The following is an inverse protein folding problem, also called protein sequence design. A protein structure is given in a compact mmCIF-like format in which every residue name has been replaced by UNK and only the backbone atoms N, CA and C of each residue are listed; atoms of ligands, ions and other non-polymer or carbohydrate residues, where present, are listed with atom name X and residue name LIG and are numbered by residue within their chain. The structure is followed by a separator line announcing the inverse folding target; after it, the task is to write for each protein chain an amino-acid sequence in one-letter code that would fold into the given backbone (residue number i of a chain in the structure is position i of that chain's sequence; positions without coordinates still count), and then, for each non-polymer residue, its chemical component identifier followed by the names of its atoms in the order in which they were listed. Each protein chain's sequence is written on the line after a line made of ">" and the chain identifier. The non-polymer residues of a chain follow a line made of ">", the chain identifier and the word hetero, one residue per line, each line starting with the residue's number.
data_IF_060019515763
#
_entry.id   IF_060019515763
#
_cell.length_a   1.000
_cell.length_b   1.000
_cell.length_c   1.000
_cell.angle_alpha   90.00
_cell.angle_beta   90.00
_cell.angle_gamma   90.00
#
_symmetry.space_group_name_H-M   'P 1'
#
loop_
_entity.id
_entity.type
_entity.pdbx_description
1 polymer ?
#
# COMPACT_ATOMS: atom_id res chain seq x y z
N UNK A 1 22.86 -4.12 -11.36
CA UNK A 1 22.29 -4.22 -10.03
C UNK A 1 22.68 -4.29 -8.54
N UNK A 2 22.63 -3.76 -7.96
CA UNK A 2 23.84 -3.98 -6.42
C UNK A 2 23.41 -5.48 -5.99
N UNK A 3 24.24 -5.81 -6.03
CA UNK A 3 24.25 -6.57 -4.43
C UNK A 3 23.35 -6.97 -2.96
N UNK A 4 23.51 -5.88 -2.84
CA UNK A 4 22.71 -4.88 -1.40
C UNK A 4 20.94 -5.18 -1.81
N UNK A 5 20.67 -4.93 -2.68
CA UNK A 5 19.13 -5.10 -3.81
C UNK A 5 18.59 -6.77 -3.36
N UNK A 6 19.40 -7.02 -3.79
CA UNK A 6 19.23 -8.92 -3.60
C UNK A 6 19.18 -9.25 -2.55
N UNK A 7 19.76 -9.27 -1.64
CA UNK A 7 19.82 -9.85 -0.79
C UNK A 7 18.34 -9.02 0.40
N UNK A 8 17.78 -7.34 0.35
CA UNK A 8 16.84 -7.19 0.99
C UNK A 8 16.15 -6.83 0.16
N UNK A 9 15.60 -7.67 -1.08
CA UNK A 9 14.78 -7.93 -1.91
C UNK A 9 14.05 -8.72 -2.58
N UNK A 10 15.42 -9.91 -2.97
CA UNK A 10 15.38 -11.32 -2.76
C UNK A 10 14.28 -12.27 -2.43
N UNK A 11 13.41 -12.07 -1.24
CA UNK A 11 12.50 -12.58 -0.64
C UNK A 11 11.40 -12.21 -1.43
N UNK A 12 11.13 -10.87 -1.69
CA UNK A 12 9.50 -10.34 -2.93
C UNK A 12 9.79 -11.05 -3.88
N UNK A 13 10.64 -11.42 -4.79
CA UNK A 13 10.79 -12.09 -6.04
C UNK A 13 10.25 -13.35 -6.10
N UNK A 14 10.41 -13.90 -4.80
CA UNK A 14 9.94 -15.62 -5.33
C UNK A 14 7.88 -15.48 -5.25
N UNK A 15 7.63 -16.60 -5.85
CA UNK A 15 5.94 -16.37 -6.58
C UNK A 15 5.23 -17.21 -5.49
N UNK A 16 5.94 -17.41 -4.28
CA UNK A 16 5.00 -17.52 -3.10
C UNK A 16 4.79 -16.56 -2.11
N UNK A 17 5.99 -15.99 -1.64
CA UNK A 17 5.81 -14.17 -1.22
C UNK A 17 4.41 -13.35 -1.52
N UNK A 18 3.71 -13.63 -2.30
CA UNK A 18 2.58 -12.67 -2.41
C UNK A 18 1.20 -13.52 -1.83
N UNK A 19 1.69 -15.15 -1.83
CA UNK A 19 0.55 -15.44 -0.97
C UNK A 19 0.88 -15.51 0.54
N UNK A 20 2.29 -15.13 1.18
CA UNK A 20 2.42 -15.31 2.42
C UNK A 20 2.04 -14.20 3.02
N UNK A 21 2.24 -13.13 2.28
CA UNK A 21 1.81 -11.51 2.70
C UNK A 21 -0.06 -11.68 2.96
N UNK A 22 -0.42 -12.55 2.32
CA UNK A 22 -1.84 -12.41 1.86
C UNK A 22 -2.03 -13.49 3.20
N UNK A 23 -1.65 -13.95 3.48
CA UNK A 23 -2.25 -15.08 4.66
C UNK A 23 -1.56 -14.36 6.16
N UNK A 24 -0.30 -13.48 5.85
CA UNK A 24 -0.08 -12.50 7.27
C UNK A 24 -1.19 -11.46 7.67
N UNK A 25 -1.83 -11.53 6.36
CA UNK A 25 -2.74 -10.14 6.32
C UNK A 25 -4.04 -10.53 7.10
N UNK A 26 -4.46 -11.70 6.66
CA UNK A 26 -6.10 -12.51 7.33
C UNK A 26 -5.48 -12.79 8.45
N UNK A 27 -4.27 -13.31 9.05
CA UNK A 27 -3.90 -13.25 10.53
C UNK A 27 -4.03 -12.52 11.11
N UNK A 28 -3.32 -11.19 10.70
CA UNK A 28 -3.87 -9.98 11.85
C UNK A 28 -5.32 -9.40 12.10
N UNK A 29 -5.84 -9.53 10.71
CA UNK A 29 -7.36 -9.53 10.97
C UNK A 29 -7.71 -10.40 11.69
N UNK A 30 -7.95 -11.28 11.52
CA UNK A 30 -8.50 -12.50 12.72
C UNK A 30 -7.93 -12.43 14.08
N UNK A 31 -6.89 -11.74 14.23
CA UNK A 31 -6.22 -12.01 15.68
C UNK A 31 -6.53 -10.05 16.31
N UNK A 32 -7.24 -9.60 15.42
CA UNK A 32 -7.93 -8.31 15.69
C UNK A 32 -9.37 -8.92 16.26
N UNK A 33 -10.22 -9.71 15.82
CA UNK A 33 -11.31 -10.16 15.67
C UNK A 33 -11.56 -10.63 16.90
N UNK A 34 -10.25 -11.63 17.44
CA UNK A 34 -10.28 -12.13 18.91
C UNK A 34 -10.33 -11.34 20.09
N UNK A 35 -9.19 -10.02 19.92
CA UNK A 35 -8.99 -8.75 20.69
C UNK A 35 -10.41 -8.41 20.79
N UNK A 36 -11.21 -8.19 19.46
CA UNK A 36 -12.31 -7.43 19.82
C UNK A 36 -13.62 -8.25 20.83
N UNK A 37 -13.44 -9.30 20.35
CA UNK A 37 -14.32 -10.35 21.28
C UNK A 37 -13.87 -10.79 23.18
N UNK A 38 -12.44 -10.31 23.03
CA UNK A 38 -12.13 -10.34 24.32
C UNK A 38 -12.44 -9.13 25.09
N UNK A 39 -12.48 -7.88 24.36
CA UNK A 39 -12.10 -6.41 25.08
C UNK A 39 -14.08 -5.89 24.68
N UNK A 40 -14.96 -6.66 26.00
CA UNK A 40 -15.99 -6.14 25.99
C UNK A 40 -16.19 -4.51 26.11
N UNK A 41 -16.67 -3.46 25.12
CA UNK A 41 -16.02 -2.16 25.30
C UNK A 41 -17.31 -1.63 25.73
N UNK A 42 -18.17 -1.47 26.68
CA UNK A 42 -19.19 -0.51 26.48
C UNK A 42 -18.90 0.95 26.18
N UNK A 43 -19.33 0.93 24.94
CA UNK A 43 -19.41 2.11 24.14
C UNK A 43 -20.86 2.78 24.44
N UNK A 44 -20.70 4.30 24.49
CA UNK A 44 -21.77 4.49 24.79
C UNK A 44 -22.90 5.00 22.89
N UNK A 45 -22.35 4.08 21.91
CA UNK A 45 -22.95 4.34 21.13
C UNK A 45 -23.64 2.65 20.29
N UNK A 46 -24.78 2.41 20.21
CA UNK A 46 -25.18 1.34 20.46
C UNK A 46 -25.30 0.28 19.03
N UNK A 47 -24.67 1.59 17.97
CA UNK A 47 -23.93 0.89 16.62
C UNK A 47 -22.47 0.03 16.65
N UNK A 48 -21.59 0.58 17.49
CA UNK A 48 -20.44 0.39 18.36
C UNK A 48 -20.29 -0.91 18.94
N UNK A 49 -21.62 -1.38 19.37
CA UNK A 49 -21.65 -2.75 20.12
C UNK A 49 -21.97 -3.69 18.78
N UNK A 50 -22.08 -3.74 17.66
CA UNK A 50 -21.55 -4.35 16.46
C UNK A 50 -20.72 -5.47 16.48
N UNK A 51 -20.64 -6.64 16.83
CA UNK A 51 -19.35 -7.93 16.82
C UNK A 51 -18.43 -7.84 15.71
N UNK A 52 -17.28 -7.30 15.98
CA UNK A 52 -16.27 -6.71 15.37
C UNK A 52 -16.57 -5.62 14.50
N UNK A 53 -17.43 -4.99 14.72
CA UNK A 53 -17.18 -3.53 14.14
C UNK A 53 -16.04 -2.75 13.74
N UNK A 54 -15.25 -2.57 14.93
CA UNK A 54 -13.91 -1.74 14.79
C UNK A 54 -12.88 -2.43 13.75
N UNK A 55 -13.03 -3.69 13.87
CA UNK A 55 -12.15 -4.67 12.92
C UNK A 55 -12.13 -4.29 11.42
N UNK A 56 -13.84 -4.60 10.90
CA UNK A 56 -14.31 -4.44 9.87
C UNK A 56 -14.10 -3.11 9.66
N UNK A 57 -14.35 -1.95 10.19
CA UNK A 57 -13.91 -0.52 9.70
C UNK A 57 -13.00 -0.01 9.75
N UNK A 58 -12.01 -0.30 10.72
CA UNK A 58 -10.71 -0.31 10.27
C UNK A 58 -9.99 -0.88 9.31
N UNK A 59 -10.09 -2.64 8.83
CA UNK A 59 -10.18 -3.01 7.23
C UNK A 59 -10.47 -2.07 6.14
N UNK A 60 -11.85 -2.18 6.40
CA UNK A 60 -12.72 -1.29 5.30
C UNK A 60 -12.17 0.10 5.00
N UNK A 61 -11.49 1.11 5.70
CA UNK A 61 -11.22 2.28 5.46
C UNK A 61 -9.66 2.31 5.27
N UNK A 62 -8.99 1.34 5.65
CA UNK A 62 -7.61 1.12 4.97
C UNK A 62 -8.06 0.66 3.70
N UNK A 63 -8.66 -0.29 3.55
CA UNK A 63 -8.63 -0.67 1.98
C UNK A 63 -9.43 0.34 1.05
N UNK A 64 -10.05 0.72 1.38
CA UNK A 64 -10.30 2.16 0.45
C UNK A 64 -9.17 3.21 0.45
N UNK A 65 -8.64 3.47 1.36
CA UNK A 65 -7.49 4.11 1.58
C UNK A 65 -6.51 3.76 -0.06
N UNK A 66 -6.37 2.33 0.12
CA UNK A 66 -5.36 2.00 -0.58
C UNK A 66 -5.97 1.65 -1.84
N UNK A 67 -7.12 1.37 -2.32
CA UNK A 67 -7.55 1.90 -3.72
C UNK A 67 -8.22 2.69 -4.30
N UNK A 68 -8.45 4.02 -3.50
CA UNK A 68 -8.71 5.02 -3.80
C UNK A 68 -6.88 5.62 -4.89
N UNK A 69 -6.32 4.90 -4.53
CA UNK A 69 -4.97 5.66 -5.28
C UNK A 69 -4.94 5.04 -6.79
N UNK A 70 -5.87 4.10 -7.12
CA UNK A 70 -5.76 3.79 -8.89
C UNK A 70 -6.55 5.10 -9.31
N UNK A 71 -7.96 4.94 -8.94
CA UNK A 71 -8.54 6.49 -9.59
C UNK A 71 -7.70 7.62 -9.35
N UNK A 72 -7.75 8.02 -8.39
CA UNK A 72 -6.47 9.23 -8.26
C UNK A 72 -5.11 9.29 -9.03
N UNK A 73 -4.40 7.67 -9.29
CA UNK A 73 -3.63 7.70 -9.68
C UNK A 73 -3.96 8.44 -11.67
N UNK A 74 -4.71 7.21 -12.19
CA UNK A 74 -5.68 7.80 -13.25
C UNK A 74 -5.60 9.16 -13.31
N UNK A 75 -6.57 9.60 -12.58
CA UNK A 75 -6.91 11.49 -12.62
C UNK A 75 -5.49 12.46 -12.50
N UNK A 76 -4.64 11.54 -11.85
CA UNK A 76 -3.54 12.40 -11.62
C UNK A 76 -2.22 12.42 -13.13
N UNK A 77 -2.60 11.39 -13.39
CA UNK A 77 -1.52 10.72 -14.78
C UNK A 77 -1.84 11.33 -15.90
N UNK A 78 -0.77 12.06 -16.19
CA UNK A 78 -0.32 13.30 -17.37
C UNK A 78 -0.11 13.04 -18.34
N UNK A 79 -0.43 13.50 -19.83
CA UNK A 79 0.19 12.84 -20.89
C UNK A 79 1.70 11.92 -20.89
N UNK A 80 2.10 11.40 -21.27
CA UNK A 80 3.66 10.86 -21.38
C UNK A 80 4.65 11.94 -22.35
N UNK A 81 3.96 12.51 -23.52
CA UNK A 81 4.31 13.64 -23.96
C UNK A 81 4.45 15.34 -23.21
N UNK A 82 3.94 14.77 -22.08
CA UNK A 82 4.14 16.34 -21.52
C UNK A 82 4.77 17.28 -21.16
N UNK A 83 6.43 16.35 -21.03
CA UNK A 83 7.57 17.10 -20.73
C UNK A 83 8.29 17.09 -22.19
N UNK A 84 7.68 16.93 -23.42
CA UNK A 84 8.27 16.88 -24.90
C UNK A 84 9.06 15.99 -24.55
N UNK A 85 9.69 15.45 -25.92
CA UNK A 85 11.14 14.91 -26.16
C UNK A 85 12.44 15.28 -24.96
N UNK A 86 12.37 14.74 -23.81
CA UNK A 86 13.59 15.12 -23.31
C UNK A 86 15.18 15.00 -24.46
N UNK A 87 15.37 15.94 -25.25
CA UNK A 87 16.13 16.40 -25.99
C UNK A 87 17.46 16.37 -25.19
N UNK A 88 17.86 15.17 -25.06
CA UNK A 88 19.12 14.60 -24.06
C UNK A 88 20.15 14.81 -25.19
N UNK A 89 20.55 16.16 -25.66
CA UNK A 89 21.79 16.51 -26.22
C UNK A 89 22.69 17.05 -25.14
N UNK A 90 23.47 16.12 -24.74
CA UNK A 90 24.98 16.42 -23.66
C UNK A 90 25.40 17.37 -24.42
N UNK A 91 24.87 18.86 -24.25
CA UNK A 91 25.32 20.46 -24.24
C UNK A 91 26.07 21.10 -23.18
N UNK A 92 26.08 20.47 -22.06
CA UNK A 92 26.40 21.33 -20.94
C UNK A 92 27.85 20.67 -20.38
N UNK A 93 28.97 19.79 -21.30
CA UNK A 93 30.01 19.52 -21.18
C UNK A 93 31.07 20.49 -21.97
N UNK A 94 30.91 21.31 -22.80
CA UNK A 94 31.69 21.45 -23.97
C UNK A 94 31.90 23.16 -23.91
N UNK A 95 33.32 23.56 -23.09
CA UNK A 95 33.65 24.65 -22.48
C UNK A 95 33.12 26.38 -23.71
N UNK A 96 32.84 27.20 -22.76
CA UNK A 96 32.77 28.45 -23.15
C UNK A 96 34.19 28.89 -23.28
N UNK A 97 34.43 29.85 -24.54
CA UNK A 97 35.95 29.93 -25.07
C UNK A 97 36.67 30.83 -24.08
#
# INVERSE_FOLDING_TARGET
>A
MHPVSKLLFGWVEAPRTPLFLFIGVILVCAGLVLVDLTLNRHEYIHLAEGFAFYAMWGFGAFAFAVLSGWPLGKLLRRSEDYYGEAETTPQDVEGKP
#
